data_IF_734399690243
#
_entry.id   IF_734399690243
#
_cell.length_a   1.000
_cell.length_b   1.000
_cell.length_c   1.000
_cell.angle_alpha   90.00
_cell.angle_beta   90.00
_cell.angle_gamma   90.00
#
_symmetry.space_group_name_H-M   'P 1'
#
loop_
_entity.id
_entity.type
_entity.pdbx_description
1 polymer ?
#
# COMPACT_ATOMS: atom_id res chain seq x y z
N UNK A 1 -20.96 15.59 28.88
CA UNK A 1 -21.10 14.40 27.84
C UNK A 1 -21.03 13.16 28.32
N UNK A 2 -21.94 12.59 28.33
CA UNK A 2 -21.79 11.01 28.68
C UNK A 2 -21.19 10.30 27.68
N UNK A 3 -20.84 8.89 27.82
CA UNK A 3 -19.98 8.00 27.01
C UNK A 3 -21.07 8.04 25.91
N UNK A 4 -22.38 7.59 26.47
CA UNK A 4 -23.23 7.24 25.04
C UNK A 4 -23.27 8.49 24.00
N UNK A 5 -23.58 10.20 24.22
CA UNK A 5 -23.33 11.01 23.47
C UNK A 5 -22.45 11.37 22.94
N UNK A 6 -20.90 10.72 23.72
CA UNK A 6 -19.56 10.53 22.94
C UNK A 6 -19.29 9.92 21.72
N UNK A 7 -20.03 8.86 22.42
CA UNK A 7 -19.92 7.52 20.36
C UNK A 7 -21.08 7.64 19.98
N UNK A 8 -22.62 8.25 19.87
CA UNK A 8 -23.16 8.70 19.11
C UNK A 8 -22.99 10.44 18.59
N UNK A 9 -21.57 10.92 18.87
CA UNK A 9 -21.36 12.15 18.01
C UNK A 9 -19.91 11.96 17.38
N UNK A 10 -18.78 10.87 18.25
CA UNK A 10 -17.92 10.27 17.21
C UNK A 10 -18.40 9.50 15.84
N UNK A 11 -19.64 8.40 16.26
CA UNK A 11 -20.32 8.13 14.84
C UNK A 11 -20.76 9.13 13.88
N UNK A 12 -21.51 10.28 14.24
CA UNK A 12 -22.00 10.98 13.11
C UNK A 12 -20.26 11.82 12.80
N UNK A 13 -19.45 12.16 13.37
CA UNK A 13 -18.56 12.68 12.79
C UNK A 13 -17.70 11.54 11.49
N UNK A 14 -17.49 10.31 11.91
CA UNK A 14 -17.03 9.28 11.48
C UNK A 14 -17.89 9.33 9.81
N UNK A 15 -19.05 8.92 9.89
CA UNK A 15 -19.94 9.36 8.59
C UNK A 15 -20.14 9.94 8.12
N UNK A 16 -19.79 11.32 8.67
CA UNK A 16 -19.46 12.76 7.91
C UNK A 16 -17.94 13.08 6.91
N UNK A 17 -16.79 12.38 7.47
CA UNK A 17 -16.39 11.88 7.21
C UNK A 17 -15.52 10.35 6.12
N UNK A 18 -16.44 9.90 6.40
CA UNK A 18 -16.78 8.57 5.39
C UNK A 18 -17.68 9.39 3.97
N UNK A 19 -18.69 9.94 4.03
CA UNK A 19 -19.03 11.20 2.86
C UNK A 19 -18.43 12.14 2.27
N UNK A 20 -17.79 12.84 3.04
CA UNK A 20 -16.60 13.45 2.26
C UNK A 20 -15.41 12.74 1.44
N UNK A 21 -14.94 11.94 2.46
CA UNK A 21 -13.47 11.30 1.61
C UNK A 21 -14.03 10.24 0.25
N UNK A 22 -15.60 9.77 0.04
CA UNK A 22 -16.22 9.71 -1.05
C UNK A 22 -16.70 10.60 -1.77
N UNK A 23 -16.74 11.68 -1.55
CA UNK A 23 -16.97 12.81 -2.74
C UNK A 23 -15.77 13.28 -3.34
N UNK A 24 -14.64 13.33 -2.07
CA UNK A 24 -13.18 13.81 -2.94
C UNK A 24 -12.93 12.57 -4.00
N UNK A 25 -13.12 11.44 -2.97
CA UNK A 25 -12.13 9.86 -4.32
C UNK A 25 -13.34 10.19 -5.76
N UNK A 26 -14.33 10.45 -5.61
CA UNK A 26 -15.65 10.47 -6.92
C UNK A 26 -15.04 11.92 -7.62
N UNK A 27 -14.84 12.67 -7.36
CA UNK A 27 -14.27 14.01 -7.80
C UNK A 27 -12.66 13.59 -8.92
N UNK A 28 -11.96 13.16 -7.69
CA UNK A 28 -10.67 12.95 -8.02
C UNK A 28 -10.19 11.72 -9.32
N UNK A 29 -11.30 10.84 -8.97
CA UNK A 29 -11.22 10.13 -10.45
C UNK A 29 -11.52 10.27 -11.51
N UNK A 30 -12.60 11.36 -11.44
CA UNK A 30 -12.86 12.19 -12.80
C UNK A 30 -11.76 12.93 -13.43
N UNK A 31 -10.69 13.21 -12.20
CA UNK A 31 -9.71 14.01 -12.86
C UNK A 31 -9.01 13.09 -13.43
N UNK A 32 -8.23 12.11 -13.00
CA UNK A 32 -7.59 10.92 -13.18
C UNK A 32 -7.73 10.33 -14.26
N UNK A 33 -9.19 9.98 -14.62
CA UNK A 33 -9.32 9.78 -16.13
C UNK A 33 -9.37 10.38 -17.07
N UNK A 34 -9.11 12.21 -16.83
CA UNK A 34 -8.48 12.84 -17.95
C UNK A 34 -6.95 13.38 -18.17
N UNK A 35 -6.83 12.92 -17.10
CA UNK A 35 -4.88 13.13 -17.22
C UNK A 35 -4.63 11.50 -17.69
N UNK A 36 -4.88 10.06 -17.45
CA UNK A 36 -4.94 9.17 -18.11
C UNK A 36 -4.67 9.21 -19.77
N UNK A 37 -5.92 9.86 -20.08
CA UNK A 37 -5.83 9.99 -21.42
C UNK A 37 -4.75 10.78 -22.57
N UNK A 38 -4.59 12.15 -21.63
CA UNK A 38 -3.33 13.38 -21.74
C UNK A 38 -2.46 12.03 -21.82
N UNK A 39 -1.58 11.11 -20.68
CA UNK A 39 -0.99 10.45 -20.74
C UNK A 39 -0.80 8.98 -22.16
N UNK A 40 -1.62 8.69 -22.34
CA UNK A 40 -1.81 8.08 -23.26
C UNK A 40 -1.42 8.53 -24.76
N UNK A 41 -2.09 9.57 -24.33
CA UNK A 41 -1.53 10.97 -26.14
C UNK A 41 -0.08 10.86 -26.23
N UNK A 42 0.53 11.62 -25.00
CA UNK A 42 1.93 11.69 -25.02
C UNK A 42 2.63 10.37 -25.42
N UNK A 43 2.52 9.66 -24.55
CA UNK A 43 2.90 7.97 -24.65
C UNK A 43 2.98 7.52 -25.99
N UNK A 44 1.80 7.68 -26.99
CA UNK A 44 1.60 7.67 -28.63
C UNK A 44 2.84 8.14 -29.64
N UNK A 45 2.70 9.66 -28.77
CA UNK A 45 3.32 10.56 -29.82
C UNK A 45 4.85 10.64 -29.34
N UNK A 46 5.25 9.91 -28.23
CA UNK A 46 6.84 9.57 -27.72
C UNK A 46 7.20 8.45 -28.82
N UNK A 47 6.27 7.40 -28.68
CA UNK A 47 6.60 5.90 -29.45
C UNK A 47 6.74 6.45 -30.80
N UNK A 48 5.86 7.45 -31.92
CA UNK A 48 5.40 7.55 -33.18
C UNK A 48 6.84 8.47 -33.12
N UNK A 49 7.43 8.81 -32.54
CA UNK A 49 8.44 9.59 -32.79
C UNK A 49 10.16 9.33 -32.43
N UNK A 50 10.06 8.24 -31.24
CA UNK A 50 11.19 7.58 -31.01
C UNK A 50 11.75 7.98 -30.44
N UNK A 51 11.47 9.21 -29.27
CA UNK A 51 12.01 9.74 -28.32
C UNK A 51 11.59 9.63 -26.77
N UNK A 52 12.40 9.73 -25.61
CA UNK A 52 11.89 9.32 -24.52
C UNK A 52 11.55 10.21 -23.95
N UNK A 53 11.87 12.12 -24.05
CA UNK A 53 11.57 12.61 -23.37
C UNK A 53 11.75 13.95 -24.37
N UNK A 54 10.39 15.10 -23.83
CA UNK A 54 10.44 16.26 -24.63
C UNK A 54 10.05 17.65 -23.58
N UNK A 55 11.12 18.56 -23.85
CA UNK A 55 10.44 19.76 -22.99
C UNK A 55 9.94 20.69 -23.76
N UNK A 56 8.96 21.33 -22.95
CA UNK A 56 7.89 21.77 -23.34
C UNK A 56 8.19 23.05 -22.45
N UNK A 57 7.31 24.53 -22.81
CA UNK A 57 7.28 25.41 -22.00
C UNK A 57 6.70 25.68 -20.74
N UNK A 58 5.66 24.66 -20.38
CA UNK A 58 4.83 23.78 -19.02
C UNK A 58 5.73 23.04 -17.89
N UNK A 59 6.74 22.81 -18.83
CA UNK A 59 7.47 21.26 -18.43
C UNK A 59 8.22 20.45 -18.90
N UNK A 60 8.57 19.24 -18.18
CA UNK A 60 8.93 18.23 -19.31
C UNK A 60 8.22 16.90 -18.82
N UNK A 61 7.90 16.29 -20.07
CA UNK A 61 7.39 14.87 -19.88
C UNK A 61 8.38 13.78 -20.98
N UNK A 62 8.45 12.32 -19.58
CA UNK A 62 9.18 11.53 -19.74
C UNK A 62 8.61 10.25 -19.67
N UNK A 63 9.43 9.11 -20.31
CA UNK A 63 9.21 7.93 -20.24
C UNK A 63 9.30 7.34 -18.72
N UNK A 64 8.35 6.42 -18.27
CA UNK A 64 8.75 5.87 -16.74
C UNK A 64 8.67 4.09 -17.08
N UNK A 65 9.46 3.58 -16.32
CA UNK A 65 9.49 2.14 -16.36
C UNK A 65 8.73 1.65 -15.13
N UNK A 66 7.57 1.37 -14.54
CA UNK A 66 7.15 0.92 -13.68
C UNK A 66 7.34 -0.61 -13.53
N UNK A 67 8.26 -1.13 -13.15
CA UNK A 67 8.31 -2.60 -12.42
C UNK A 67 7.61 -2.81 -11.49
N UNK A 68 6.48 -4.44 -11.17
CA UNK A 68 6.37 -5.01 -10.23
C UNK A 68 6.86 -6.71 -10.84
N UNK A 69 7.09 -7.06 -9.50
CA UNK A 69 7.26 -8.58 -9.43
C UNK A 69 6.50 -9.37 -8.40
N UNK A 70 5.68 -10.76 -9.23
CA UNK A 70 5.16 -11.21 -8.29
C UNK A 70 5.24 -12.74 -8.43
N UNK A 71 5.44 -13.38 -6.96
CA UNK A 71 5.49 -14.41 -6.85
C UNK A 71 4.17 -15.86 -7.67
N UNK A 72 4.46 -16.50 -8.44
CA UNK A 72 3.84 -17.08 -9.04
C UNK A 72 3.28 -18.44 -8.61
N UNK A 73 4.88 -19.00 -8.28
CA UNK A 73 4.47 -20.27 -7.22
C UNK A 73 5.50 -20.14 -6.22
N UNK A 74 4.67 -20.04 -4.91
CA UNK A 74 5.14 -20.19 -3.55
C UNK A 74 6.52 -21.00 -3.27
N UNK A 75 6.41 -22.10 -3.47
CA UNK A 75 7.03 -23.75 -3.44
C UNK A 75 8.31 -23.33 -4.16
N UNK A 76 8.08 -23.41 -5.27
CA UNK A 76 9.60 -23.73 -6.28
C UNK A 76 10.14 -21.80 -5.71
N UNK A 77 9.69 -20.68 -5.33
CA UNK A 77 10.77 -19.47 -5.34
C UNK A 77 11.38 -19.57 -4.13
N UNK A 78 10.72 -20.40 -2.99
CA UNK A 78 11.17 -20.51 -1.88
C UNK A 78 12.52 -21.52 -1.72
N UNK A 79 12.06 -22.62 -2.24
CA UNK A 79 13.40 -23.92 -2.48
C UNK A 79 14.24 -23.33 -3.53
N UNK A 80 14.06 -22.44 -4.32
CA UNK A 80 15.36 -21.63 -5.00
C UNK A 80 15.66 -20.66 -3.77
N UNK A 81 15.58 -20.30 -3.28
CA UNK A 81 16.27 -19.03 -2.33
C UNK A 81 17.00 -19.91 -1.03
N UNK A 82 16.12 -20.81 -0.92
CA UNK A 82 16.42 -21.67 0.37
C UNK A 82 17.79 -22.87 0.04
N UNK A 83 18.53 -23.28 -1.38
CA UNK A 83 19.25 -23.91 -2.23
C UNK A 83 20.45 -23.07 -2.15
N UNK A 84 20.14 -21.60 -2.10
CA UNK A 84 21.38 -21.14 -2.07
C UNK A 84 21.03 -19.49 -1.14
N UNK A 85 20.88 -19.92 0.23
CA UNK A 85 20.44 -18.85 1.06
C UNK A 85 21.32 -17.46 1.34
N UNK A 86 22.73 -17.58 0.81
CA UNK A 86 23.61 -17.11 0.91
C UNK A 86 23.61 -15.63 -0.01
N UNK A 87 23.49 -16.14 -1.12
CA UNK A 87 22.98 -15.29 -2.22
C UNK A 87 21.91 -14.51 -2.79
N UNK A 88 20.69 -14.95 -2.10
CA UNK A 88 19.21 -14.95 -2.37
C UNK A 88 18.46 -14.80 -1.38
N UNK A 89 18.83 -14.72 -0.04
CA UNK A 89 18.14 -14.04 0.85
C UNK A 89 17.38 -12.70 0.67
N UNK A 90 17.81 -11.96 -0.11
CA UNK A 90 17.62 -10.33 -0.22
C UNK A 90 16.55 -10.40 -1.28
N UNK A 91 16.15 -11.24 -2.23
CA UNK A 91 14.74 -11.46 -2.63
C UNK A 91 14.02 -11.51 -1.82
N UNK A 92 13.19 -12.01 -0.49
CA UNK A 92 12.67 -11.73 0.73
C UNK A 92 12.62 -10.34 1.23
N UNK A 93 11.71 -10.00 1.46
CA UNK A 93 11.71 -8.48 2.49
C UNK A 93 11.16 -9.08 3.54
N UNK A 94 11.81 -7.98 4.42
CA UNK A 94 11.75 -8.12 5.83
C UNK A 94 10.53 -7.79 6.16
N UNK A 95 9.62 -8.49 6.30
CA UNK A 95 8.50 -9.09 6.93
C UNK A 95 7.85 -10.35 8.02
N UNK A 96 7.12 -9.90 8.92
CA UNK A 96 7.11 -11.22 10.18
C UNK A 96 5.43 -10.82 9.90
N UNK A 97 4.93 -12.61 10.29
CA UNK A 97 3.76 -12.06 10.13
C UNK A 97 3.24 -12.15 11.74
N UNK A 98 2.52 -11.01 12.33
CA UNK A 98 2.62 -11.04 13.41
C UNK A 98 1.30 -11.75 14.23
N UNK A 99 0.63 -11.92 13.97
CA UNK A 99 -0.45 -13.15 14.28
C UNK A 99 0.52 -14.79 15.03
N UNK A 100 1.60 -15.06 14.28
CA UNK A 100 2.79 -16.20 14.95
C UNK A 100 3.63 -15.55 15.74
N UNK A 101 4.15 -13.93 15.46
CA UNK A 101 4.85 -13.39 16.72
C UNK A 101 3.88 -13.21 17.85
N UNK A 102 2.65 -13.44 17.94
CA UNK A 102 1.68 -13.19 19.09
C UNK A 102 1.37 -14.25 20.02
N UNK A 103 1.48 -15.75 18.98
CA UNK A 103 1.57 -16.64 19.67
C UNK A 103 2.85 -17.72 20.02
N UNK A 104 3.89 -16.98 19.98
CA UNK A 104 5.42 -17.42 19.68
C UNK A 104 5.45 -16.71 21.28
N UNK A 105 5.53 -15.47 21.32
CA UNK A 105 5.27 -14.39 22.60
C UNK A 105 4.16 -15.00 23.62
N UNK A 106 3.00 -15.59 23.40
CA UNK A 106 1.88 -15.82 24.39
C UNK A 106 2.42 -17.28 24.87
N UNK A 107 3.63 -18.19 24.05
CA UNK A 107 3.52 -19.97 24.86
C UNK A 107 4.79 -19.63 25.40
N UNK A 108 5.99 -18.57 24.79
CA UNK A 108 7.37 -18.36 25.30
C UNK A 108 7.56 -17.30 26.28
N UNK A 109 6.74 -16.38 26.41
CA UNK A 109 7.24 -15.70 27.34
C UNK A 109 7.89 -14.54 26.98
N UNK A 110 8.64 -14.55 25.37
CA UNK A 110 9.47 -13.41 24.88
C UNK A 110 9.64 -13.73 23.26
N UNK A 111 9.83 -12.22 22.67
CA UNK A 111 9.82 -12.50 21.63
C UNK A 111 11.05 -13.12 20.27
N UNK A 112 10.25 -13.20 19.63
CA UNK A 112 11.30 -14.24 18.40
C UNK A 112 12.41 -13.47 18.56
N UNK A 113 13.90 -13.99 18.39
CA UNK A 113 15.07 -13.31 18.32
C UNK A 113 14.88 -12.47 16.56
N UNK A 114 15.52 -10.82 16.55
CA UNK A 114 15.05 -9.91 16.12
C UNK A 114 13.92 -9.29 15.65
N UNK A 115 13.48 -9.74 16.14
CA UNK A 115 11.97 -9.02 15.75
C UNK A 115 11.31 -7.66 17.14
N UNK A 116 11.15 -6.78 17.07
CA UNK A 116 10.94 -5.77 18.15
C UNK A 116 9.29 -5.29 17.95
N UNK A 117 8.52 -5.76 18.76
CA UNK A 117 6.72 -5.48 19.08
C UNK A 117 6.40 -4.51 19.97
N UNK A 118 5.81 -3.70 19.70
CA UNK A 118 5.15 -2.53 19.87
C UNK A 118 3.14 -2.54 19.98
N UNK A 119 2.73 -2.84 20.92
CA UNK A 119 1.24 -2.91 21.45
C UNK A 119 0.56 -1.80 21.76
N UNK A 120 -0.24 -1.06 20.97
CA UNK A 120 -0.99 -0.40 21.47
C UNK A 120 -2.81 -0.09 21.95
N UNK A 121 -3.14 0.42 22.69
CA UNK A 121 -4.13 -0.21 23.05
C UNK A 121 -4.94 1.21 22.50
N UNK A 122 -6.29 0.79 21.50
CA UNK A 122 -7.50 1.61 20.74
C UNK A 122 -8.69 1.65 21.07
N UNK A 123 -9.56 2.46 20.81
CA UNK A 123 -10.62 2.19 21.28
C UNK A 123 -11.44 2.42 20.00
N UNK A 124 -12.02 1.05 19.41
CA UNK A 124 -12.86 1.06 18.80
C UNK A 124 -14.21 0.71 18.66
N UNK A 125 -15.02 1.81 18.19
CA UNK A 125 -16.18 2.14 18.34
C UNK A 125 -16.96 1.59 17.17
N UNK A 126 -18.55 0.70 17.55
CA UNK A 126 -18.89 0.44 16.27
C UNK A 126 -20.09 0.32 16.78
N UNK A 127 -21.05 -0.01 15.20
CA UNK A 127 -22.87 0.75 15.52
C UNK A 127 -23.21 -0.96 16.05
N UNK A 128 -24.38 -0.96 16.94
CA UNK A 128 -24.95 -2.04 17.51
C UNK A 128 -26.22 -2.17 16.12
#
# INVERSE_FOLDING_TARGET
MNLDELVANYIKLRDKKSQLRKQYDEKVVKIDAVMDKMEAIILKTFQNSGIDSAHTNAGTAYLSIRTSAYVTNREDFFTWVLDDTENRISFFADRVNKAMVEEFKAANGNLPPGVTYRSEVTVGVRRI
#
